data_IF_426107480044
#
_entry.id   IF_426107480044
#
_cell.length_a   1.000
_cell.length_b   1.000
_cell.length_c   1.000
_cell.angle_alpha   90.00
_cell.angle_beta   90.00
_cell.angle_gamma   90.00
#
_symmetry.space_group_name_H-M   'P 1'
#
loop_
_entity.id
_entity.type
_entity.pdbx_description
1 polymer ?
#
# COMPACT_ATOMS: atom_id res chain seq x y z
N UNK A 1 -21.29 -16.05 10.32
CA UNK A 1 -20.25 -14.83 10.48
C UNK A 1 -18.53 -15.51 10.93
N UNK A 2 -17.90 -15.77 10.38
CA UNK A 2 -16.19 -15.63 9.99
C UNK A 2 -15.18 -14.12 10.33
N UNK A 3 -14.40 -14.59 11.18
CA UNK A 3 -13.30 -13.52 11.18
C UNK A 3 -11.53 -13.81 10.72
N UNK A 4 -11.19 -13.13 10.26
CA UNK A 4 -9.75 -13.54 9.24
C UNK A 4 -8.98 -12.20 9.69
N UNK A 5 -7.99 -12.14 10.46
CA UNK A 5 -6.67 -10.81 10.79
C UNK A 5 -6.27 -11.04 9.55
N UNK A 6 -5.91 -10.48 8.46
CA UNK A 6 -5.41 -9.90 7.65
C UNK A 6 -3.64 -9.17 7.59
N UNK A 7 -2.71 -9.65 6.80
CA UNK A 7 -1.13 -9.40 6.83
C UNK A 7 -0.70 -9.69 5.49
N UNK A 8 0.43 -9.01 5.23
CA UNK A 8 0.72 -9.31 3.92
C UNK A 8 0.29 -9.88 2.69
N UNK A 9 0.94 -10.67 2.19
CA UNK A 9 0.27 -10.75 0.56
C UNK A 9 -0.32 -12.41 0.94
N UNK A 10 -0.07 -13.14 1.87
CA UNK A 10 -0.78 -14.44 2.23
C UNK A 10 -2.22 -14.86 2.71
N UNK A 11 -2.05 -13.51 3.42
CA UNK A 11 -4.22 -13.85 3.31
C UNK A 11 -4.94 -13.14 2.13
N UNK A 12 -4.75 -12.87 1.10
CA UNK A 12 -5.41 -12.22 -0.36
C UNK A 12 -5.65 -13.81 -0.63
N UNK A 13 -4.67 -14.82 -0.90
CA UNK A 13 -4.60 -16.26 -1.04
C UNK A 13 -5.82 -16.95 -0.26
N UNK A 14 -5.34 -16.74 1.39
CA UNK A 14 -6.56 -17.63 2.05
C UNK A 14 -8.44 -16.79 1.82
N UNK A 15 -8.24 -15.82 1.99
CA UNK A 15 -9.61 -15.37 1.81
C UNK A 15 -9.60 -15.93 0.00
N UNK A 16 -9.05 -15.94 -1.01
CA UNK A 16 -9.45 -16.46 -2.26
C UNK A 16 -10.52 -17.63 -2.34
N UNK A 17 -9.72 -19.26 -1.21
CA UNK A 17 -10.20 -19.87 -0.86
C UNK A 17 -11.68 -19.56 0.12
N UNK A 18 -11.38 -19.05 1.00
CA UNK A 18 -12.61 -18.64 1.64
C UNK A 18 -13.45 -18.01 1.39
N UNK A 19 -13.86 -17.83 0.17
CA UNK A 19 -15.47 -17.37 -0.16
C UNK A 19 -15.98 -18.54 -1.54
N UNK A 20 -15.42 -19.54 -1.12
CA UNK A 20 -15.46 -20.66 -2.04
C UNK A 20 -16.51 -21.85 -0.66
N UNK A 21 -16.21 -21.33 0.57
CA UNK A 21 -16.54 -22.09 1.84
C UNK A 21 -17.70 -20.96 2.29
N UNK A 22 -17.46 -19.79 2.46
CA UNK A 22 -18.37 -18.94 3.17
C UNK A 22 -18.85 -18.00 2.11
N UNK A 23 -19.83 -17.40 2.08
CA UNK A 23 -20.98 -16.69 1.60
C UNK A 23 -19.63 -15.15 2.31
N UNK A 24 -19.69 -14.57 0.90
CA UNK A 24 -18.43 -13.28 1.48
C UNK A 24 -19.87 -12.05 2.60
N UNK A 25 -21.21 -11.91 2.19
CA UNK A 25 -21.20 -11.27 3.42
C UNK A 25 -21.42 -11.77 4.57
N UNK A 26 -20.64 -12.91 4.74
CA UNK A 26 -20.38 -13.68 6.26
C UNK A 26 -18.74 -13.38 7.06
N UNK A 27 -18.34 -12.93 5.75
CA UNK A 27 -16.55 -12.82 6.07
C UNK A 27 -16.33 -11.33 6.46
N UNK A 28 -15.59 -11.48 7.53
CA UNK A 28 -15.70 -9.99 8.32
C UNK A 28 -13.68 -10.34 7.99
N UNK A 29 -12.87 -9.24 8.13
CA UNK A 29 -11.35 -9.02 7.93
C UNK A 29 -11.18 -7.88 8.49
N UNK A 30 -9.88 -8.15 9.22
CA UNK A 30 -9.71 -7.14 10.30
C UNK A 30 -7.99 -7.14 9.91
N UNK A 31 -7.79 -6.09 8.90
CA UNK A 31 -6.44 -5.88 8.13
C UNK A 31 -5.68 -5.25 8.92
N UNK A 32 -4.17 -5.48 9.20
CA UNK A 32 -3.01 -4.98 9.47
C UNK A 32 -2.87 -3.43 9.09
N UNK A 33 -2.13 -2.81 9.85
CA UNK A 33 -2.12 -1.10 9.95
C UNK A 33 -0.68 -1.22 10.28
N UNK A 34 -0.22 -2.12 10.47
CA UNK A 34 1.18 -2.07 11.16
C UNK A 34 2.44 -1.42 9.54
N UNK A 35 2.16 -2.22 8.59
CA UNK A 35 2.84 -1.20 7.26
C UNK A 35 2.29 -0.01 6.78
N UNK A 36 0.99 0.70 7.30
CA UNK A 36 0.51 2.13 6.72
C UNK A 36 1.33 2.68 7.43
N UNK A 37 1.95 3.96 5.70
CA UNK A 37 2.93 5.15 5.67
C UNK A 37 2.29 6.15 5.23
N UNK A 38 2.54 7.07 5.45
CA UNK A 38 2.26 8.63 4.54
C UNK A 38 3.67 8.46 3.39
N UNK A 39 3.42 8.51 2.41
CA UNK A 39 4.73 8.71 1.46
C UNK A 39 3.90 9.77 0.63
N UNK A 40 5.19 11.06 0.89
CA UNK A 40 4.75 11.71 -0.15
C UNK A 40 3.39 12.82 -0.31
N UNK A 41 2.61 12.84 1.12
CA UNK A 41 1.37 13.12 1.02
C UNK A 41 0.33 12.23 1.25
N UNK A 42 0.82 10.72 0.12
CA UNK A 42 -0.58 9.71 0.25
C UNK A 42 -0.07 9.01 1.73
N UNK A 43 -1.40 8.94 2.37
CA UNK A 43 -1.43 7.39 2.88
C UNK A 43 -1.35 6.37 2.39
N UNK A 44 -0.71 5.36 2.10
CA UNK A 44 -0.54 4.08 1.93
C UNK A 44 -0.95 3.22 2.47
N UNK A 45 -2.05 1.88 2.44
CA UNK A 45 -2.28 1.12 3.79
C UNK A 45 -2.34 -0.51 2.91
N UNK A 46 -1.17 -0.75 2.74
CA UNK A 46 -0.66 -1.99 1.55
C UNK A 46 -1.40 -3.26 1.92
N UNK A 47 -1.42 -3.49 3.59
CA UNK A 47 -2.42 -5.25 4.17
C UNK A 47 -4.19 -4.89 3.36
N UNK A 48 -4.18 -2.95 3.96
CA UNK A 48 -5.94 -2.53 3.58
C UNK A 48 -6.20 -2.75 1.99
N UNK A 49 -5.23 -2.20 1.64
CA UNK A 49 -5.31 -2.26 -0.07
C UNK A 49 -5.34 -3.56 -0.64
N UNK A 50 -4.60 -4.16 -0.51
CA UNK A 50 -4.50 -5.65 -1.33
C UNK A 50 -5.77 -6.41 -0.35
N UNK A 51 -6.41 -6.06 0.54
CA UNK A 51 -7.85 -6.84 0.48
C UNK A 51 -8.77 -6.41 -0.14
N UNK A 52 -8.90 -5.22 -0.56
CA UNK A 52 -9.60 -4.21 -0.98
C UNK A 52 -9.99 -4.66 -2.38
N UNK A 53 -8.69 -4.23 -3.32
CA UNK A 53 -8.21 -4.95 -4.60
C UNK A 53 -8.54 -6.59 -4.75
N UNK A 54 -8.17 -7.38 -3.96
CA UNK A 54 -8.58 -8.56 -3.84
C UNK A 54 -10.11 -9.22 -4.31
N UNK A 55 -10.80 -8.20 -3.21
CA UNK A 55 -12.43 -7.70 -3.17
C UNK A 55 -12.93 -7.64 -4.45
N UNK A 56 -11.97 -6.77 -4.97
CA UNK A 56 -12.77 -5.80 -5.95
C UNK A 56 -12.13 -6.35 -7.16
N UNK A 57 -11.79 -7.25 -7.40
CA UNK A 57 -10.67 -8.43 -8.58
C UNK A 57 -10.31 -7.33 -9.45
N UNK A 58 -9.25 -6.56 -9.21
CA UNK A 58 -8.34 -5.86 -9.53
C UNK A 58 -6.97 -6.32 -9.07
N UNK A 59 -6.58 -6.99 -8.14
CA UNK A 59 -5.78 -7.28 -7.69
C UNK A 59 -4.62 -7.81 -8.32
N UNK A 60 -3.01 -7.38 -8.84
CA UNK A 60 -2.13 -8.37 -9.61
C UNK A 60 -1.70 -9.27 -8.42
N UNK A 61 -2.04 -10.94 -9.40
CA UNK A 61 -2.04 -11.84 -8.77
C UNK A 61 -0.96 -12.47 -9.02
N UNK A 62 -0.12 -11.74 -9.64
CA UNK A 62 1.86 -11.93 -9.84
C UNK A 62 2.36 -11.48 -8.61
N UNK A 63 2.32 -10.52 -8.16
CA UNK A 63 3.28 -9.76 -7.26
C UNK A 63 2.42 -10.00 -5.60
N UNK A 64 0.72 -9.96 -6.10
CA UNK A 64 0.00 -10.11 -4.52
C UNK A 64 -0.26 -8.76 -4.11
N UNK A 65 0.46 -7.52 -4.43
CA UNK A 65 0.08 -6.30 -4.34
C UNK A 65 -0.10 -5.61 -5.39
N UNK A 66 -0.63 -4.17 -5.31
CA UNK A 66 -1.14 -3.56 -6.31
C UNK A 66 -2.43 -4.01 -6.98
N UNK A 67 -2.46 -3.12 -8.28
CA UNK A 67 -3.42 -3.12 -9.37
C UNK A 67 -2.82 -4.18 -10.60
N UNK A 68 -3.98 -5.23 -11.50
CA UNK A 68 -3.30 -6.01 -12.37
C UNK A 68 -3.47 -5.05 -13.42
N UNK A 69 -2.49 -4.95 -14.17
CA UNK A 69 -1.97 -4.16 -15.49
C UNK A 69 -1.81 -2.83 -14.99
N UNK A 70 -1.51 -2.54 -13.90
CA UNK A 70 -0.94 -1.03 -13.04
C UNK A 70 0.45 -0.40 -14.11
N UNK A 71 0.79 0.54 -14.89
CA UNK A 71 1.74 1.68 -14.65
C UNK A 71 2.55 2.04 -13.70
N UNK A 72 3.77 2.17 -14.01
CA UNK A 72 4.63 2.55 -12.82
C UNK A 72 5.44 4.01 -13.02
N UNK A 73 5.14 4.85 -14.10
CA UNK A 73 5.57 6.00 -15.03
C UNK A 73 6.21 6.51 -13.61
N UNK A 74 5.12 6.85 -12.78
CA UNK A 74 5.13 8.17 -12.24
C UNK A 74 6.38 7.90 -11.10
N UNK A 75 6.38 6.40 -10.54
CA UNK A 75 7.41 5.50 -9.57
C UNK A 75 8.96 5.40 -10.28
N UNK A 76 8.66 5.20 -11.46
CA UNK A 76 9.70 5.37 -12.47
C UNK A 76 10.40 7.34 -12.75
N UNK A 77 9.74 7.72 -12.98
CA UNK A 77 10.00 9.41 -13.03
C UNK A 77 10.70 9.75 -11.90
N UNK A 78 10.22 9.58 -10.58
CA UNK A 78 10.89 10.14 -9.38
C UNK A 78 11.75 9.24 -9.14
N UNK A 79 12.62 8.37 -9.29
CA UNK A 79 13.49 7.35 -9.50
C UNK A 79 14.53 7.95 -10.34
N UNK A 80 13.96 7.96 -11.75
CA UNK A 80 15.32 8.80 -12.34
C UNK A 80 15.70 10.21 -12.13
N UNK A 81 14.85 11.21 -11.57
CA UNK A 81 14.55 12.55 -10.88
C UNK A 81 15.78 11.96 -9.71
N UNK A 82 15.75 10.92 -8.52
CA UNK A 82 16.65 10.87 -7.89
C UNK A 82 17.91 10.73 -7.94
N UNK A 83 18.31 9.70 -9.32
CA UNK A 83 19.00 9.15 -9.54
C UNK A 83 20.02 10.35 -10.00
N UNK A 84 19.66 11.41 -10.81
CA UNK A 84 20.04 12.74 -11.67
C UNK A 84 20.69 13.24 -10.58
N UNK A 85 19.63 13.34 -9.21
CA UNK A 85 20.79 14.09 -8.29
C UNK A 85 21.50 13.62 -7.17
N UNK A 86 21.89 12.14 -7.39
CA UNK A 86 22.88 11.26 -6.64
C UNK A 86 22.13 11.05 -5.45
N UNK A 87 20.68 11.04 -5.51
CA UNK A 87 20.14 10.72 -4.20
C UNK A 87 19.73 9.44 -4.05
N UNK A 88 20.49 8.26 -3.21
CA UNK A 88 20.04 6.90 -3.06
C UNK A 88 18.78 6.67 -2.81
N UNK A 89 17.97 5.65 -3.06
CA UNK A 89 17.12 4.77 -3.14
C UNK A 89 16.73 4.36 -1.50
N UNK A 90 15.07 4.70 -0.38
CA UNK A 90 15.19 4.26 0.90
C UNK A 90 14.60 5.32 1.51
N UNK A 91 13.95 4.28 2.52
CA UNK A 91 13.25 5.16 3.83
C UNK A 91 13.72 6.99 4.01
N UNK A 92 13.34 7.96 3.76
CA UNK A 92 13.59 9.05 4.10
C UNK A 92 12.41 9.77 4.78
N UNK A 93 12.75 9.60 6.02
CA UNK A 93 11.85 10.27 6.90
C UNK A 93 11.94 11.68 7.04
N UNK A 94 10.67 12.13 7.00
CA UNK A 94 10.77 14.07 7.36
C UNK A 94 11.20 13.94 8.72
N UNK A 95 11.14 15.59 8.57
CA UNK A 95 11.60 15.83 9.91
C UNK A 95 10.71 15.79 11.51
N UNK A 96 11.15 16.34 12.59
CA UNK A 96 10.66 15.82 13.37
C UNK A 96 8.87 16.64 13.65
N UNK A 97 9.24 17.56 13.53
CA UNK A 97 8.17 18.67 13.99
C UNK A 97 7.10 18.22 12.25
N UNK A 98 7.53 17.85 11.15
CA UNK A 98 6.62 17.46 10.06
C UNK A 98 6.17 15.77 10.51
N UNK A 99 6.84 14.84 11.06
CA UNK A 99 6.60 13.66 11.42
C UNK A 99 5.19 13.62 12.43
N UNK A 100 4.83 14.60 13.55
CA UNK A 100 3.69 15.08 14.32
C UNK A 100 2.51 15.97 13.48
N UNK A 101 2.97 16.77 12.25
CA UNK A 101 1.74 17.70 11.73
C UNK A 101 0.72 17.25 11.32
N UNK A 102 0.65 15.77 10.38
CA UNK A 102 -0.12 15.60 9.90
C UNK A 102 -1.13 14.45 10.31
N UNK A 103 -1.78 13.48 9.77
CA UNK A 103 -2.92 12.53 10.49
C UNK A 103 -2.06 12.33 11.47
N UNK A 104 -2.62 11.84 12.45
CA UNK A 104 -2.48 10.74 13.74
C UNK A 104 -1.75 9.61 13.87
N UNK A 105 -2.73 9.01 12.11
CA UNK A 105 -2.33 7.14 12.20
C UNK A 105 -0.94 7.51 11.24
N UNK A 106 -0.50 8.77 10.47
CA UNK A 106 0.86 8.59 10.03
C UNK A 106 1.42 8.63 11.21
N UNK A 107 1.73 9.35 12.32
CA UNK A 107 2.52 10.15 13.42
C UNK A 107 4.13 8.51 13.07
N UNK A 108 5.12 9.39 12.94
CA UNK A 108 6.47 8.66 13.02
C UNK A 108 6.95 7.55 11.61
N UNK A 109 5.75 7.80 10.71
CA UNK A 109 5.94 6.65 9.56
C UNK A 109 5.42 7.93 8.57
N UNK A 110 5.60 9.24 8.05
CA UNK A 110 5.80 10.53 7.48
C UNK A 110 7.18 9.95 6.47
N UNK A 111 7.09 9.78 5.30
CA UNK A 111 8.30 9.49 4.58
C UNK A 111 8.18 10.76 3.11
N UNK A 112 9.29 11.78 2.71
CA UNK A 112 9.47 12.29 1.72
C UNK A 112 9.10 11.78 0.19
N UNK A 113 8.98 10.79 -0.34
CA UNK A 113 8.93 10.19 -1.46
C UNK A 113 9.90 10.84 -2.51
N UNK A 114 11.18 11.55 -2.12
CA UNK A 114 12.48 11.50 -2.65
C UNK A 114 12.72 9.99 -3.01
N UNK A 115 12.93 9.59 -4.14
CA UNK A 115 13.34 7.98 -4.04
C UNK A 115 13.10 7.06 -3.23
N UNK A 116 11.83 7.22 -3.89
CA UNK A 116 10.47 5.47 -3.18
C UNK A 116 11.10 4.46 -2.96
N UNK A 117 11.00 4.18 -1.48
CA UNK A 117 11.20 3.05 -1.23
C UNK A 117 10.55 1.53 -1.40
N UNK A 118 8.51 2.53 -1.66
CA UNK A 118 7.94 1.58 -2.21
C UNK A 118 7.66 1.71 -3.58
N UNK A 119 7.16 0.72 -4.48
CA UNK A 119 6.89 1.18 -5.74
C UNK A 119 5.15 0.86 -5.26
N UNK A 120 4.59 2.18 -6.01
CA UNK A 120 3.40 2.09 -5.94
C UNK A 120 2.82 2.72 -7.50
N UNK A 121 2.01 2.02 -7.94
CA UNK A 121 1.42 2.02 -9.29
C UNK A 121 0.60 3.10 -9.56
N UNK A 122 0.61 3.85 -10.68
CA UNK A 122 -0.40 5.05 -11.08
C UNK A 122 -1.99 5.22 -10.93
N UNK A 123 -2.51 3.40 -11.11
CA UNK A 123 -3.85 3.72 -10.70
C UNK A 123 -3.72 2.95 -9.04
N UNK A 124 -2.90 2.46 -8.40
CA UNK A 124 -2.70 1.98 -7.20
C UNK A 124 -2.69 3.46 -6.00
N UNK A 125 -1.60 4.50 -6.61
CA UNK A 125 -1.60 5.90 -6.19
C UNK A 125 -2.64 6.84 -6.29
N UNK A 126 -4.06 6.38 -7.29
CA UNK A 126 -5.19 7.48 -7.50
C UNK A 126 -6.06 7.47 -6.46
N UNK A 127 -6.05 6.03 -5.31
CA UNK A 127 -6.69 5.51 -4.86
C UNK A 127 -6.50 5.82 -3.29
N UNK A 128 -5.23 6.82 -3.41
CA UNK A 128 -4.77 7.76 -2.06
C UNK A 128 -5.06 8.93 -1.95
N UNK A 129 -5.52 9.49 -3.00
CA UNK A 129 -5.71 11.20 -3.29
C UNK A 129 -6.71 11.73 -2.97
#
# INVERSE_FOLDING_TARGET
MVTFLAGGTGTPKLLEGATRVWDPDEIAVVANTGDDVELGGHLVCPDVDTVLFAGGGVLDRETWWGIEGDTTETHEQLRRLADEMGIEAGPRYLDADAQTAGREIARWRRFSAVGEFMEIGDRDRAVHL
#
